data_IF_062186601409
#
_entry.id   IF_062186601409
#
_cell.length_a   1.000
_cell.length_b   1.000
_cell.length_c   1.000
_cell.angle_alpha   90.00
_cell.angle_beta   90.00
_cell.angle_gamma   90.00
#
_symmetry.space_group_name_H-M   'P 1'
#
loop_
_entity.id
_entity.type
_entity.pdbx_description
1 polymer ?
#
# COMPACT_ATOMS: atom_id res chain seq x y z
N UNK A 1 20.50 -4.71 31.15
CA UNK A 1 21.07 -4.90 29.94
C UNK A 1 20.15 -5.40 29.10
N UNK A 2 19.82 -4.62 28.85
CA UNK A 2 18.93 -5.39 27.14
C UNK A 2 19.87 -6.06 25.88
N UNK A 3 19.00 -7.27 25.92
CA UNK A 3 19.81 -7.67 24.90
C UNK A 3 19.28 -7.54 23.51
N UNK A 4 20.16 -6.85 23.03
CA UNK A 4 19.76 -6.35 21.40
C UNK A 4 20.09 -7.74 20.12
N UNK A 5 20.26 -8.26 21.01
CA UNK A 5 20.60 -9.81 19.57
C UNK A 5 19.50 -10.08 18.86
N UNK A 6 18.14 -9.98 19.45
CA UNK A 6 16.67 -10.26 18.40
C UNK A 6 16.52 -9.31 17.30
N UNK A 7 17.02 -8.09 17.24
CA UNK A 7 16.48 -7.40 16.32
C UNK A 7 17.13 -7.94 14.50
N UNK A 8 16.81 -9.19 14.20
CA UNK A 8 17.09 -9.40 12.87
C UNK A 8 15.72 -8.87 12.15
N UNK A 9 14.93 -8.29 12.15
CA UNK A 9 13.40 -7.63 11.57
C UNK A 9 13.74 -6.09 11.03
N UNK A 10 15.12 -5.73 11.89
CA UNK A 10 14.56 -3.40 11.90
C UNK A 10 13.46 -3.18 12.17
N UNK A 11 12.97 -3.74 12.98
CA UNK A 11 11.50 -3.16 13.86
C UNK A 11 11.52 -1.78 14.66
N UNK A 12 13.15 -2.34 15.16
CA UNK A 12 13.78 -1.45 16.84
C UNK A 12 13.83 -0.22 15.59
N UNK A 13 14.64 -0.05 14.75
CA UNK A 13 15.13 1.06 13.45
C UNK A 13 14.32 1.69 13.28
N UNK A 14 13.41 0.34 12.34
CA UNK A 14 12.31 1.83 11.91
C UNK A 14 11.31 2.53 12.35
N UNK A 15 10.98 2.09 14.31
CA UNK A 15 10.33 2.76 15.20
C UNK A 15 11.29 3.84 15.43
N UNK A 16 12.78 3.96 15.88
CA UNK A 16 13.26 5.00 16.42
C UNK A 16 13.50 5.89 15.31
N UNK A 17 13.42 5.89 13.95
CA UNK A 17 13.59 6.29 12.57
C UNK A 17 12.51 7.53 13.07
N UNK A 18 10.89 6.46 12.57
CA UNK A 18 9.61 6.91 12.82
C UNK A 18 9.77 8.32 13.87
N UNK A 19 9.91 7.56 15.20
CA UNK A 19 9.79 8.70 15.98
C UNK A 19 10.91 10.12 16.05
N UNK A 20 11.80 9.88 15.34
CA UNK A 20 12.46 10.90 15.34
C UNK A 20 11.94 12.00 14.68
N UNK A 21 11.67 11.16 13.19
CA UNK A 21 10.90 12.23 12.47
C UNK A 21 9.59 13.32 12.61
N UNK A 22 8.30 12.68 13.42
CA UNK A 22 7.43 12.76 14.18
C UNK A 22 7.66 14.16 14.64
N UNK A 23 9.28 14.24 14.96
CA UNK A 23 9.21 15.95 15.65
C UNK A 23 9.19 17.09 14.79
N UNK A 24 10.02 16.81 13.34
CA UNK A 24 9.52 17.89 11.99
C UNK A 24 7.99 17.89 11.71
N UNK A 25 8.41 19.75 11.11
CA UNK A 25 6.60 19.92 10.15
C UNK A 25 6.72 19.07 9.18
N UNK A 26 5.76 18.85 8.74
CA UNK A 26 5.09 18.48 7.55
C UNK A 26 6.22 18.70 6.54
N UNK A 27 5.87 19.58 5.95
CA UNK A 27 6.95 19.93 4.53
C UNK A 27 8.57 20.04 4.91
N UNK A 28 9.16 19.39 6.23
CA UNK A 28 10.30 18.95 6.31
C UNK A 28 10.37 17.87 6.31
N UNK A 29 9.80 17.23 6.54
CA UNK A 29 9.25 15.17 5.93
C UNK A 29 9.21 15.25 4.30
N UNK A 30 8.53 16.05 3.69
CA UNK A 30 8.74 15.90 1.81
C UNK A 30 10.24 15.34 1.29
N UNK A 31 11.22 16.09 2.02
CA UNK A 31 12.40 15.61 1.33
C UNK A 31 12.65 14.29 1.86
N UNK A 32 12.91 13.22 2.67
CA UNK A 32 13.14 12.29 3.66
C UNK A 32 12.16 11.38 2.84
N UNK A 33 10.87 11.58 1.56
CA UNK A 33 10.51 10.57 0.71
C UNK A 33 11.22 10.04 -0.07
N UNK A 34 12.50 11.00 -0.75
CA UNK A 34 13.65 10.29 -1.70
C UNK A 34 14.63 10.24 -0.84
N UNK A 35 14.95 10.03 0.03
CA UNK A 35 15.93 8.79 0.98
C UNK A 35 16.50 8.05 -0.04
N UNK A 36 17.47 7.50 0.30
CA UNK A 36 18.56 6.05 -0.21
C UNK A 36 17.80 5.16 0.27
N UNK A 37 17.57 4.97 1.72
CA UNK A 37 17.53 4.10 2.70
C UNK A 37 16.04 4.00 2.91
N UNK A 38 15.44 2.57 2.44
CA UNK A 38 13.86 2.61 2.67
C UNK A 38 13.20 2.48 4.18
N UNK A 39 13.63 2.79 5.10
CA UNK A 39 13.33 2.95 6.13
C UNK A 39 12.77 4.13 6.40
N UNK A 40 14.08 5.42 5.78
CA UNK A 40 13.55 6.40 5.87
C UNK A 40 12.24 7.27 5.43
N UNK A 41 11.96 6.92 3.89
CA UNK A 41 10.84 6.93 3.03
C UNK A 41 9.67 7.18 3.71
N UNK A 42 9.91 5.67 4.10
CA UNK A 42 8.69 4.48 4.84
C UNK A 42 8.12 5.52 6.17
N UNK A 43 9.01 5.80 6.75
CA UNK A 43 8.73 6.58 8.23
C UNK A 43 8.25 8.02 8.15
N UNK A 44 8.80 8.78 7.29
CA UNK A 44 8.28 9.78 6.26
C UNK A 44 7.10 9.63 6.00
N UNK A 45 6.26 9.05 4.96
CA UNK A 45 5.27 8.92 4.36
C UNK A 45 4.26 8.18 5.46
N UNK A 46 4.79 7.68 6.42
CA UNK A 46 3.71 7.02 7.29
C UNK A 46 3.54 8.18 8.24
N UNK A 47 4.45 9.34 8.45
CA UNK A 47 4.26 10.36 9.42
C UNK A 47 3.18 11.26 8.97
N UNK A 48 3.66 11.72 7.84
CA UNK A 48 2.62 12.48 6.73
C UNK A 48 1.16 11.76 6.59
N UNK A 49 1.09 10.39 6.51
CA UNK A 49 -0.17 9.75 6.60
C UNK A 49 -0.64 9.28 8.04
N UNK A 50 -0.42 10.23 9.27
CA UNK A 50 -0.74 10.46 10.37
C UNK A 50 -1.67 11.78 10.32
N UNK A 51 -0.35 12.63 9.69
CA UNK A 51 -1.19 14.45 9.82
C UNK A 51 -2.40 14.42 8.82
N UNK A 52 -2.33 13.82 7.67
CA UNK A 52 -3.25 13.75 6.77
C UNK A 52 -4.24 14.77 6.39
N UNK A 53 -2.76 15.76 6.30
CA UNK A 53 -3.03 17.15 5.16
C UNK A 53 -3.27 17.13 3.89
N UNK A 54 -3.80 17.97 3.68
CA UNK A 54 -4.49 17.97 2.33
C UNK A 54 -3.07 18.21 1.19
N UNK A 55 -2.18 18.95 1.67
CA UNK A 55 -1.13 19.15 0.90
C UNK A 55 -0.32 17.74 0.73
N UNK A 56 -0.35 16.70 1.71
CA UNK A 56 -0.01 15.08 1.53
C UNK A 56 -0.52 14.44 0.47
N UNK A 57 -1.85 14.86 -0.15
CA UNK A 57 -3.02 14.52 -0.68
C UNK A 57 -2.29 14.81 -1.98
N UNK A 58 -1.96 16.67 -2.31
CA UNK A 58 -1.88 17.18 -3.29
C UNK A 58 0.06 16.46 -3.79
N UNK A 59 0.46 16.20 -2.91
CA UNK A 59 2.09 15.62 -2.93
C UNK A 59 1.88 14.24 -3.82
N UNK A 60 1.00 12.80 -3.47
CA UNK A 60 0.72 11.60 -3.88
C UNK A 60 0.20 11.83 -5.16
N UNK A 61 -0.73 12.76 -4.70
CA UNK A 61 -1.30 12.76 -6.61
C UNK A 61 -0.23 13.28 -7.52
N UNK A 62 0.47 14.18 -7.28
CA UNK A 62 2.10 14.08 -8.39
C UNK A 62 2.79 13.35 -8.30
N UNK A 63 2.65 12.34 -7.35
CA UNK A 63 3.84 11.37 -7.75
C UNK A 63 3.03 10.33 -8.06
N UNK A 64 2.05 9.50 -8.44
CA UNK A 64 1.68 8.71 -8.83
C UNK A 64 1.58 9.43 -10.26
N UNK A 65 2.11 10.52 -10.85
CA UNK A 65 2.00 10.95 -12.09
C UNK A 65 3.53 10.73 -13.13
N UNK A 66 4.80 10.50 -11.77
CA UNK A 66 6.08 10.33 -12.28
C UNK A 66 6.45 9.46 -13.12
N UNK A 67 7.54 9.69 -13.82
CA UNK A 67 8.35 8.70 -14.93
C UNK A 67 9.00 7.95 -13.96
N UNK A 68 9.21 8.06 -12.50
CA UNK A 68 10.17 6.62 -11.95
C UNK A 68 9.26 6.07 -10.86
N UNK A 69 9.32 4.92 -11.08
CA UNK A 69 8.20 4.04 -10.96
C UNK A 69 8.31 3.81 -8.88
N UNK A 70 9.31 4.07 -8.35
CA UNK A 70 9.34 4.08 -6.83
C UNK A 70 8.39 5.37 -6.31
N UNK A 71 8.86 6.81 -7.33
CA UNK A 71 7.64 7.85 -6.54
C UNK A 71 6.45 7.01 -6.76
N UNK A 72 5.92 6.41 -7.89
CA UNK A 72 4.48 6.36 -8.04
C UNK A 72 4.35 5.20 -7.14
N UNK A 73 4.79 4.12 -6.89
CA UNK A 73 5.25 3.35 -5.72
C UNK A 73 4.46 4.01 -4.58
N UNK A 74 4.85 4.60 -4.05
CA UNK A 74 5.42 5.35 -2.86
C UNK A 74 3.92 6.55 -2.62
N UNK A 75 3.66 6.86 -3.97
CA UNK A 75 2.83 7.98 -4.56
C UNK A 75 0.88 7.13 -3.91
N UNK A 76 0.92 5.61 -4.50
CA UNK A 76 0.03 4.79 -4.11
C UNK A 76 -0.29 4.42 -2.37
N UNK A 77 1.03 4.57 -2.28
CA UNK A 77 1.19 3.60 -0.86
C UNK A 77 0.33 5.08 -0.02
N UNK A 78 1.02 6.43 -0.18
CA UNK A 78 0.38 7.28 0.56
C UNK A 78 -1.23 7.58 0.09
N UNK A 79 -1.57 7.73 -0.66
CA UNK A 79 -3.08 7.55 -1.22
C UNK A 79 -3.71 6.59 -0.43
N UNK A 80 -3.38 5.23 -0.11
CA UNK A 80 -4.27 3.98 0.32
C UNK A 80 -4.53 4.45 2.03
N UNK A 81 -4.19 5.22 3.00
CA UNK A 81 -3.82 5.53 4.09
C UNK A 81 -4.64 6.65 4.18
N UNK A 82 -4.62 8.16 3.56
CA UNK A 82 -5.04 8.87 3.17
C UNK A 82 -6.94 8.68 3.25
N UNK A 83 -7.71 7.97 3.42
CA UNK A 83 -8.74 7.27 3.13
C UNK A 83 -9.68 6.75 4.16
N UNK A 84 -9.14 6.58 5.37
CA UNK A 84 -9.70 6.43 7.30
C UNK A 84 -10.38 6.97 7.44
N UNK A 85 -11.53 7.12 8.64
CA UNK A 85 -12.31 7.32 9.15
C UNK A 85 -11.33 9.33 9.64
N UNK A 86 -10.77 9.05 9.92
CA UNK A 86 -9.76 10.40 10.42
C UNK A 86 -9.51 10.97 9.68
N UNK A 87 -9.14 10.85 7.80
CA UNK A 87 -8.18 11.13 6.77
C UNK A 87 -9.23 10.62 5.49
N UNK A 88 -10.17 12.27 4.92
CA UNK A 88 -11.09 11.92 4.10
C UNK A 88 -11.32 12.05 2.92
N UNK A 89 -10.11 11.74 1.97
CA UNK A 89 -9.60 11.26 0.68
C UNK A 89 -9.69 10.02 0.01
N UNK A 90 -10.48 8.79 1.15
CA UNK A 90 -10.89 7.98 -0.15
C UNK A 90 -11.38 8.18 -1.63
N UNK A 91 -12.53 8.86 -1.29
CA UNK A 91 -13.48 9.13 -2.78
C UNK A 91 -12.22 9.54 -3.76
N UNK A 92 -11.76 10.36 -3.44
CA UNK A 92 -10.43 11.18 -4.07
C UNK A 92 -9.79 10.05 -4.85
N UNK A 93 -8.95 9.33 -3.54
CA UNK A 93 -7.99 8.52 -3.85
C UNK A 93 -8.23 7.06 -4.91
N UNK A 94 -9.53 6.76 -4.72
CA UNK A 94 -10.03 5.58 -5.32
C UNK A 94 -9.28 5.14 -6.71
N UNK A 95 -10.01 6.65 -7.26
CA UNK A 95 -10.41 6.54 -8.93
C UNK A 95 -8.78 6.86 -9.14
N UNK A 96 -7.79 7.45 -8.25
CA UNK A 96 -6.39 7.95 -8.98
C UNK A 96 -5.77 6.22 -8.53
N UNK A 97 -6.05 5.32 -7.38
CA UNK A 97 -5.72 4.40 -7.57
C UNK A 97 -5.61 3.31 -8.66
N UNK A 98 -6.89 3.19 -9.31
CA UNK A 98 -7.42 2.03 -9.92
C UNK A 98 -6.38 1.77 -11.14
N UNK A 99 -5.99 2.89 -11.97
CA UNK A 99 -5.72 2.93 -13.29
C UNK A 99 -4.04 2.59 -12.95
N UNK A 100 -3.77 2.35 -11.32
CA UNK A 100 -2.24 2.15 -10.83
C UNK A 100 -2.02 0.38 -11.13
N UNK A 101 -3.38 -0.25 -11.32
CA UNK A 101 -3.44 -1.28 -11.51
C UNK A 101 -2.85 -2.23 -12.79
N UNK A 102 -2.97 -1.41 -13.38
CA UNK A 102 -2.14 -1.74 -14.82
C UNK A 102 -0.89 -0.87 -15.13
N UNK A 103 -0.05 -0.60 -13.70
CA UNK A 103 1.71 -0.70 -14.23
C UNK A 103 2.47 -1.02 -14.66
N UNK A 104 2.92 -0.56 -15.34
CA UNK A 104 4.09 -0.89 -15.85
C UNK A 104 5.18 -1.91 -15.04
N UNK A 105 5.31 -0.90 -13.61
CA UNK A 105 5.95 -1.56 -12.90
C UNK A 105 5.22 -2.34 -11.71
N UNK A 106 6.08 -3.88 -11.43
CA UNK A 106 5.11 -4.78 -10.78
C UNK A 106 5.13 -4.10 -8.95
N UNK A 107 5.90 -3.44 -8.52
CA UNK A 107 5.39 -2.81 -7.27
C UNK A 107 4.67 -1.28 -7.08
N UNK A 108 4.70 -0.96 -8.00
CA UNK A 108 3.18 0.11 -8.10
C UNK A 108 1.87 -0.77 -8.23
N UNK A 109 2.15 -1.53 -8.79
CA UNK A 109 0.64 -2.94 -9.09
C UNK A 109 0.31 -3.15 -8.29
N UNK A 110 1.29 -3.59 -7.15
CA UNK A 110 1.23 -4.71 -6.11
C UNK A 110 0.68 -3.55 -4.79
N UNK A 111 1.29 -2.39 -4.34
CA UNK A 111 0.94 -1.07 -3.96
C UNK A 111 -0.30 -0.55 -4.30
N UNK A 112 -0.77 -0.58 -5.52
CA UNK A 112 -2.04 -0.08 -6.01
C UNK A 112 -3.14 -1.63 -5.38
N UNK A 113 -3.04 -2.16 -4.81
CA UNK A 113 -3.98 -3.31 -4.82
C UNK A 113 -3.83 -3.06 -3.29
N UNK A 114 -2.63 -3.17 -2.62
CA UNK A 114 -3.18 -3.03 -1.47
C UNK A 114 -3.69 -1.75 -0.83
N UNK A 115 -3.04 -0.64 -0.91
CA UNK A 115 -3.91 0.64 -0.99
C UNK A 115 -5.17 0.44 -1.41
N UNK A 116 -6.19 -0.32 -2.24
CA UNK A 116 -7.49 -0.18 -2.78
C UNK A 116 -8.07 -1.37 -1.80
N UNK A 117 -7.35 -2.18 -1.15
CA UNK A 117 -7.88 -3.21 0.04
C UNK A 117 -7.82 -2.33 1.20
N UNK A 118 -6.72 -1.91 1.79
CA UNK A 118 -6.78 -0.74 3.07
C UNK A 118 -8.35 0.40 3.29
N UNK A 119 -8.66 0.75 1.92
CA UNK A 119 -9.10 1.29 1.62
C UNK A 119 -10.55 1.22 1.46
N UNK A 120 -10.88 -0.14 1.80
CA UNK A 120 -12.46 -0.78 0.90
C UNK A 120 -13.00 -0.16 0.10
N UNK A 121 -12.49 -0.19 -0.84
CA UNK A 121 -12.88 0.38 -2.72
C UNK A 121 -13.93 -0.84 -3.54
N UNK A 122 -15.32 -0.72 -2.83
CA UNK A 122 -15.84 -1.91 -3.62
C UNK A 122 -15.79 -1.59 -5.19
N UNK A 123 -15.48 -0.11 -5.56
CA UNK A 123 -15.30 0.58 -6.83
C UNK A 123 -14.58 -0.70 -7.48
N UNK A 124 -13.33 -0.92 -7.15
CA UNK A 124 -12.01 -1.31 -7.44
C UNK A 124 -12.28 -2.96 -7.53
N UNK A 125 -13.13 -3.71 -7.50
CA UNK A 125 -13.51 -5.07 -6.82
C UNK A 125 -13.34 -5.76 -8.53
N UNK A 126 -13.65 -5.33 -9.83
CA UNK A 126 -13.53 -5.93 -11.38
C UNK A 126 -12.29 -5.78 -11.60
N UNK A 127 -11.52 -4.18 -11.09
CA UNK A 127 -10.24 -4.26 -11.46
C UNK A 127 -9.07 -5.04 -10.72
N UNK A 128 -9.20 -5.50 -9.53
CA UNK A 128 -8.81 -6.24 -8.59
C UNK A 128 -8.70 -7.58 -9.34
N UNK A 129 -9.82 -7.96 -9.47
CA UNK A 129 -10.47 -9.41 -10.44
C UNK A 129 -9.19 -9.39 -11.19
N UNK A 130 -9.73 -8.40 -12.16
CA UNK A 130 -8.67 -8.53 -13.38
C UNK A 130 -6.79 -8.78 -13.28
N UNK A 131 -7.15 -8.21 -12.29
CA UNK A 131 -4.62 -7.95 -11.55
C UNK A 131 -4.91 -9.55 -11.00
N UNK A 132 -5.99 -10.60 -10.84
CA UNK A 132 -5.48 -11.57 -9.83
C UNK A 132 -4.66 -12.49 -10.71
N UNK A 133 -4.69 -12.18 -12.06
CA UNK A 133 -3.98 -13.16 -13.18
C UNK A 133 -2.10 -12.48 -13.58
N UNK A 134 -2.21 -11.41 -12.55
CA UNK A 134 -0.70 -11.04 -12.82
C UNK A 134 0.48 -11.87 -12.59
N UNK A 135 1.26 -11.87 -13.70
CA UNK A 135 2.20 -12.41 -13.57
C UNK A 135 3.16 -12.55 -12.56
N UNK A 136 3.12 -11.40 -11.64
CA UNK A 136 4.23 -11.69 -10.22
C UNK A 136 3.52 -12.00 -9.78
N UNK A 137 3.57 -13.16 -8.08
CA UNK A 137 3.11 -13.31 -7.38
C UNK A 137 2.82 -12.09 -6.34
N UNK A 138 3.86 -11.23 -5.98
CA UNK A 138 3.36 -9.93 -4.98
C UNK A 138 2.34 -9.09 -5.10
N UNK A 139 1.90 -9.42 -6.63
CA UNK A 139 1.05 -8.43 -6.92
C UNK A 139 -0.28 -9.09 -7.09
N UNK A 140 -0.22 -10.60 -7.44
CA UNK A 140 -1.60 -11.20 -6.75
C UNK A 140 -1.73 -11.47 -5.28
N UNK A 141 -0.31 -11.64 -4.56
CA UNK A 141 -0.61 -11.34 -3.20
C UNK A 141 -1.29 -9.91 -2.51
N UNK A 142 -1.06 -9.17 -3.16
CA UNK A 142 -1.92 -7.54 -3.08
C UNK A 142 -3.21 -7.52 -3.41
N UNK A 143 -3.32 -8.52 -4.41
CA UNK A 143 -4.86 -8.71 -4.92
C UNK A 143 -5.84 -9.62 -4.06
N UNK A 144 -4.73 -10.82 -3.05
CA UNK A 144 -5.66 -11.76 -1.90
C UNK A 144 -6.23 -11.02 -1.23
N UNK A 145 -5.01 -10.29 -0.51
CA UNK A 145 -4.90 -9.32 0.66
C UNK A 145 -6.12 -8.43 -0.04
N UNK A 146 -6.18 -7.42 -0.83
CA UNK A 146 -7.42 -6.81 -0.74
C UNK A 146 -8.90 -7.11 -0.92
N UNK A 147 -8.51 -8.53 -1.92
CA UNK A 147 -10.20 -8.95 -1.89
C UNK A 147 -10.92 -9.49 -0.98
N UNK A 148 -10.39 -10.12 0.18
CA UNK A 148 -10.05 -10.66 1.64
C UNK A 148 -11.32 -9.33 2.50
N UNK A 149 -11.03 -8.03 2.09
CA UNK A 149 -11.92 -6.59 2.53
C UNK A 149 -13.46 -6.75 2.00
N UNK A 150 -13.78 -8.07 1.27
CA UNK A 150 -15.17 -8.02 0.73
C UNK A 150 -15.77 -9.37 0.83
N UNK A 151 -15.70 -9.96 1.95
CA UNK A 151 -16.38 -11.43 1.93
C UNK A 151 -17.83 -11.48 1.63
N UNK A 152 -18.27 -10.51 1.43
CA UNK A 152 -20.04 -11.01 0.72
C UNK A 152 -20.12 -10.33 -0.94
N UNK A 153 -19.38 -10.44 -1.91
CA UNK A 153 -18.69 -10.10 -3.08
C UNK A 153 -18.35 -11.86 -4.01
N UNK A 154 -19.15 -11.64 -4.45
CA UNK A 154 -19.20 -12.86 -5.24
C UNK A 154 -18.31 -13.22 -5.93
N UNK A 155 -17.45 -12.21 -6.99
CA UNK A 155 -16.57 -12.42 -7.68
C UNK A 155 -15.05 -11.99 -6.85
N UNK A 156 -14.75 -11.74 -5.91
CA UNK A 156 -14.22 -11.62 -4.96
C UNK A 156 -13.69 -12.88 -4.20
N UNK A 157 -14.51 -13.49 -3.52
CA UNK A 157 -15.07 -14.96 -3.18
C UNK A 157 -14.58 -15.96 -4.33
N UNK A 158 -14.67 -15.48 -5.35
CA UNK A 158 -14.64 -16.57 -6.84
C UNK A 158 -13.11 -16.55 -6.91
N UNK A 159 -12.90 -15.51 -7.01
CA UNK A 159 -11.20 -14.87 -6.93
C UNK A 159 -10.00 -15.21 -6.18
N UNK A 160 -10.33 -15.31 -4.67
CA UNK A 160 -10.00 -15.56 -3.66
C UNK A 160 -9.70 -17.34 -3.40
N UNK A 161 -10.84 -18.00 -4.16
CA UNK A 161 -10.85 -19.20 -4.39
C UNK A 161 -9.80 -20.11 -5.13
N UNK A 162 -9.91 -19.22 -6.31
CA UNK A 162 -8.33 -19.25 -7.81
C UNK A 162 -7.47 -19.42 -6.56
N UNK A 163 -6.86 -18.16 -6.22
CA UNK A 163 -5.77 -17.50 -5.72
C UNK A 163 -5.24 -18.78 -4.44
N UNK A 164 -5.87 -19.01 -3.70
CA UNK A 164 -6.20 -20.37 -2.80
C UNK A 164 -5.43 -21.81 -2.93
N UNK A 165 -5.25 -21.64 -4.30
CA UNK A 165 -4.52 -22.60 -5.27
C UNK A 165 -3.45 -22.02 -6.13
N UNK A 166 -2.76 -20.85 -5.91
CA UNK A 166 -1.74 -20.32 -6.72
C UNK A 166 -0.49 -21.32 -6.38
N UNK A 167 0.42 -21.34 -7.56
CA UNK A 167 1.87 -21.77 -7.57
C UNK A 167 2.79 -21.13 -6.15
N UNK A 168 2.42 -19.77 -6.14
CA UNK A 168 3.08 -19.28 -4.83
C UNK A 168 2.55 -19.27 -3.41
N UNK A 169 3.37 -19.88 -2.88
CA UNK A 169 3.16 -20.15 -1.03
C UNK A 169 2.09 -18.62 -0.80
N UNK A 170 2.80 -17.57 -0.49
CA UNK A 170 2.29 -16.78 0.45
C UNK A 170 0.65 -15.87 -0.70
N UNK A 171 0.60 -16.25 -1.59
CA UNK A 171 -0.82 -16.38 -3.04
C UNK A 171 -1.92 -16.84 -1.91
N UNK A 172 -1.44 -18.10 -1.99
CA UNK A 172 -2.05 -19.06 -1.50
C UNK A 172 -2.55 -18.86 0.41
N UNK A 173 -1.51 -18.58 1.04
CA UNK A 173 -1.66 -17.63 2.34
C UNK A 173 -2.53 -16.68 2.74
N UNK A 174 -2.53 -15.99 1.74
CA UNK A 174 -3.24 -14.70 1.68
C UNK A 174 -4.84 -14.57 1.32
N UNK A 175 -4.71 -15.66 0.61
CA UNK A 175 -6.21 -16.09 0.15
C UNK A 175 -6.93 -16.72 0.87
N UNK A 176 -6.12 -17.72 1.41
CA UNK A 176 -7.04 -18.85 2.67
C UNK A 176 -7.72 -18.12 4.00
N UNK A 177 -6.98 -16.94 4.49
CA UNK A 177 -7.66 -16.20 5.82
C UNK A 177 -8.99 -16.07 6.20
N UNK A 178 -10.11 -16.29 4.86
CA UNK A 178 -10.96 -16.10 4.78
C UNK A 178 -12.10 -16.90 4.06
N UNK A 179 -12.09 -18.26 3.91
CA UNK A 179 -12.65 -19.52 3.64
C UNK A 179 -13.31 -20.21 4.60
#
# INVERSE_FOLDING_TARGET
MIDVSSDNSGHSLRMLVWQALKLYPSHALIPFLNDRTDIVRTAAARELQIRGEIETFHLAEKMIKSRRSRDRDLGAFLLGQLGTPRMPYKKRSVPLLIPLLTDRSAQVRESAASALGHLQAKEAIAALVAASDDPVADVRRGVASALISFPRNKAARLCLRKLANDVDEDVRYWARDDL
#
